data_IF_922476955050
#
_entry.id   IF_922476955050
#
_cell.length_a   1.000
_cell.length_b   1.000
_cell.length_c   1.000
_cell.angle_alpha   90.00
_cell.angle_beta   90.00
_cell.angle_gamma   90.00
#
_symmetry.space_group_name_H-M   'P 1'
#
loop_
_entity.id
_entity.type
_entity.pdbx_description
1 polymer ?
#
# COMPACT_ATOMS: atom_id res chain seq x y z
N UNK A 1 -42.42 66.09 24.38
CA UNK A 1 -41.87 64.64 24.53
C UNK A 1 -41.63 64.18 23.32
N UNK A 2 -41.01 64.43 22.62
CA UNK A 2 -39.99 63.00 21.57
C UNK A 2 -40.95 61.79 21.42
N UNK A 3 -41.18 61.13 20.25
CA UNK A 3 -40.37 61.94 18.98
C UNK A 3 -40.76 60.37 18.14
N UNK A 4 -41.29 60.07 17.07
CA UNK A 4 -41.17 58.78 16.28
C UNK A 4 -40.68 58.99 14.66
N UNK A 5 -38.92 58.32 14.55
CA UNK A 5 -38.36 58.20 13.65
C UNK A 5 -39.18 57.08 12.40
N UNK A 6 -39.21 58.04 11.32
CA UNK A 6 -38.76 57.55 10.04
C UNK A 6 -38.39 56.48 9.27
N UNK A 7 -39.59 56.50 8.10
CA UNK A 7 -39.38 55.55 6.82
C UNK A 7 -37.95 56.29 6.51
N UNK A 8 -37.64 55.55 5.48
CA UNK A 8 -36.71 56.41 4.35
C UNK A 8 -36.52 55.10 3.40
N UNK A 9 -36.87 54.86 2.17
CA UNK A 9 -37.05 54.39 1.01
C UNK A 9 -35.93 54.88 0.06
N UNK A 10 -34.85 54.33 -0.54
CA UNK A 10 -34.52 55.38 -1.85
C UNK A 10 -35.15 54.66 -3.30
N UNK A 11 -35.13 55.67 -3.83
CA UNK A 11 -35.48 55.51 -5.00
C UNK A 11 -34.83 54.95 -6.15
N UNK A 12 -35.25 54.95 -7.46
CA UNK A 12 -34.75 54.09 -8.87
C UNK A 12 -33.65 55.06 -9.21
N UNK A 13 -32.65 54.90 -9.79
CA UNK A 13 -32.05 55.62 -10.96
C UNK A 13 -31.69 54.78 -12.75
N UNK A 14 -32.18 54.86 -13.75
CA UNK A 14 -32.71 54.64 -14.77
C UNK A 14 -31.28 55.38 -15.45
N UNK A 15 -30.83 54.88 -16.31
CA UNK A 15 -29.89 55.14 -17.78
C UNK A 15 -29.05 54.16 -18.20
N UNK A 16 -28.40 53.98 -19.41
CA UNK A 16 -29.18 53.78 -20.62
C UNK A 16 -28.71 52.91 -21.65
N UNK A 17 -29.43 52.45 -22.43
CA UNK A 17 -28.99 51.69 -23.62
C UNK A 17 -26.85 52.10 -24.29
N UNK A 18 -26.24 51.36 -24.35
CA UNK A 18 -25.89 51.57 -25.93
C UNK A 18 -25.18 49.88 -26.00
N UNK A 19 -25.81 49.60 -27.66
CA UNK A 19 -25.66 48.23 -28.92
C UNK A 19 -24.16 48.34 -28.71
N UNK A 20 -23.87 47.10 -29.06
CA UNK A 20 -22.97 46.76 -30.10
C UNK A 20 -22.69 44.49 -29.90
N UNK A 21 -22.82 44.46 -31.13
CA UNK A 21 -23.35 43.01 -31.52
C UNK A 21 -21.77 42.17 -31.57
N UNK A 22 -22.09 41.50 -31.12
CA UNK A 22 -20.78 40.41 -31.59
C UNK A 22 -20.71 38.71 -31.08
N UNK A 23 -21.76 38.13 -31.59
CA UNK A 23 -21.53 36.89 -31.90
C UNK A 23 -20.34 35.80 -31.80
N UNK A 24 -20.07 34.75 -31.26
CA UNK A 24 -19.85 33.47 -32.01
C UNK A 24 -19.97 32.62 -31.16
N UNK A 25 -21.28 31.54 -32.39
CA UNK A 25 -21.24 30.26 -32.70
C UNK A 25 -22.07 29.30 -31.28
N UNK A 26 -23.11 28.75 -31.61
CA UNK A 26 -23.77 27.61 -31.16
C UNK A 26 -23.29 26.19 -31.70
N UNK A 27 -22.28 25.38 -31.24
CA UNK A 27 -21.69 24.30 -31.55
C UNK A 27 -22.90 23.32 -30.76
N UNK A 28 -24.02 22.77 -31.47
CA UNK A 28 -24.32 21.90 -31.34
C UNK A 28 -24.02 20.33 -30.08
N UNK A 29 -24.61 20.25 -29.08
CA UNK A 29 -24.45 18.75 -28.43
C UNK A 29 -25.16 18.17 -29.61
N UNK A 30 -24.30 17.20 -29.90
CA UNK A 30 -24.62 15.92 -30.73
C UNK A 30 -24.75 14.61 -29.48
N UNK A 31 -25.58 13.84 -29.39
CA UNK A 31 -25.59 12.82 -28.92
C UNK A 31 -24.67 11.77 -29.43
N UNK A 32 -24.23 10.53 -28.86
CA UNK A 32 -23.80 9.61 -29.18
C UNK A 32 -24.78 8.77 -28.21
N UNK A 33 -25.85 8.51 -28.58
CA UNK A 33 -26.68 7.11 -28.11
C UNK A 33 -25.74 5.76 -29.43
N UNK A 34 -24.98 5.12 -29.07
CA UNK A 34 -24.85 3.93 -29.51
C UNK A 34 -24.79 2.24 -28.72
N UNK A 35 -25.47 1.41 -29.37
CA UNK A 35 -26.12 0.11 -28.76
C UNK A 35 -25.29 -0.81 -28.14
N UNK A 36 -26.43 -1.12 -26.72
CA UNK A 36 -25.76 -2.27 -26.01
C UNK A 36 -25.65 -3.62 -26.97
N UNK A 37 -24.67 -4.53 -26.84
CA UNK A 37 -24.82 -5.76 -27.56
C UNK A 37 -25.30 -6.69 -26.26
N UNK A 38 -25.90 -7.12 -26.19
CA UNK A 38 -27.29 -7.94 -25.13
C UNK A 38 -25.70 -9.28 -25.13
N UNK A 39 -25.93 -10.00 -23.74
CA UNK A 39 -25.89 -11.47 -23.33
C UNK A 39 -24.65 -12.06 -23.99
N UNK A 40 -23.76 -12.29 -22.94
CA UNK A 40 -23.31 -13.58 -22.75
C UNK A 40 -22.93 -14.21 -21.47
N UNK A 41 -23.95 -14.89 -20.91
CA UNK A 41 -23.61 -15.42 -18.91
C UNK A 41 -22.41 -16.18 -19.50
N UNK A 42 -21.36 -15.71 -18.49
CA UNK A 42 -20.43 -15.96 -17.78
C UNK A 42 -20.30 -17.26 -16.98
N UNK A 43 -20.39 -18.39 -16.94
CA UNK A 43 -20.18 -19.20 -15.58
C UNK A 43 -18.81 -18.93 -15.21
N UNK A 44 -19.23 -18.92 -13.96
CA UNK A 44 -17.61 -18.70 -13.27
C UNK A 44 -17.41 -20.29 -12.76
N UNK A 45 -16.97 -21.04 -13.76
CA UNK A 45 -16.40 -22.00 -12.75
C UNK A 45 -15.51 -22.22 -11.80
N UNK A 46 -15.62 -22.24 -10.73
CA UNK A 46 -14.77 -22.64 -9.68
C UNK A 46 -13.96 -23.97 -10.04
N UNK A 47 -12.49 -23.12 -10.48
CA UNK A 47 -11.08 -23.81 -10.67
C UNK A 47 -9.91 -23.02 -10.12
N UNK A 48 -9.47 -23.06 -9.03
CA UNK A 48 -8.28 -22.16 -8.39
C UNK A 48 -7.90 -22.76 -7.31
N UNK A 49 -7.91 -24.30 -7.55
CA UNK A 49 -6.76 -25.28 -6.78
C UNK A 49 -5.58 -26.19 -7.15
N UNK A 50 -5.41 -25.82 -8.04
CA UNK A 50 -4.35 -27.06 -8.78
C UNK A 50 -2.91 -25.97 -9.48
N UNK A 51 -2.58 -24.74 -9.13
CA UNK A 51 -1.91 -24.23 -10.06
C UNK A 51 -0.47 -23.89 -9.21
N UNK A 52 -0.62 -24.23 -7.16
CA UNK A 52 0.72 -24.32 -6.70
C UNK A 52 2.03 -25.32 -6.55
N UNK A 53 1.18 -26.48 -7.45
CA UNK A 53 1.86 -27.64 -7.16
C UNK A 53 2.99 -28.12 -8.48
N UNK A 54 3.03 -26.87 -9.62
CA UNK A 54 3.97 -26.64 -10.60
C UNK A 54 5.08 -26.08 -10.96
N UNK A 55 4.82 -25.08 -9.98
CA UNK A 55 5.92 -23.93 -9.07
C UNK A 55 7.39 -24.84 -8.37
N UNK A 56 7.45 -26.25 -8.15
CA UNK A 56 8.11 -27.38 -7.56
C UNK A 56 9.14 -27.50 -8.22
N UNK A 57 8.33 -28.00 -9.10
CA UNK A 57 9.40 -28.70 -10.33
C UNK A 57 10.35 -28.15 -11.09
N UNK A 58 9.97 -26.78 -11.36
CA UNK A 58 11.16 -25.64 -11.76
C UNK A 58 12.50 -25.59 -10.78
N UNK A 59 12.39 -25.12 -9.66
CA UNK A 59 13.16 -25.09 -8.78
C UNK A 59 14.35 -26.01 -9.34
N UNK A 60 13.75 -27.50 -8.85
CA UNK A 60 14.73 -28.66 -8.57
C UNK A 60 15.53 -28.40 -10.00
N UNK A 61 14.98 -28.61 -11.31
CA UNK A 61 15.74 -28.58 -12.79
C UNK A 61 17.21 -27.49 -12.58
N UNK A 62 16.79 -26.25 -12.17
CA UNK A 62 17.92 -25.38 -11.98
C UNK A 62 18.88 -25.34 -10.97
N UNK A 63 18.98 -25.97 -10.09
CA UNK A 63 20.11 -26.59 -9.49
C UNK A 63 20.97 -27.79 -9.96
N UNK A 64 20.69 -28.26 -11.12
CA UNK A 64 20.97 -29.45 -11.87
C UNK A 64 22.36 -29.10 -12.13
N UNK A 65 22.14 -27.51 -13.51
CA UNK A 65 23.12 -27.17 -14.52
C UNK A 65 24.01 -25.94 -14.19
N UNK A 66 24.22 -25.35 -12.98
CA UNK A 66 24.89 -24.22 -12.88
C UNK A 66 26.24 -24.37 -12.19
N UNK A 67 26.95 -25.46 -12.21
CA UNK A 67 28.24 -25.56 -11.71
C UNK A 67 29.58 -25.93 -12.34
N UNK A 68 30.19 -24.29 -13.56
CA UNK A 68 30.94 -24.34 -14.03
C UNK A 68 32.29 -24.34 -13.62
N UNK A 69 32.86 -25.40 -13.14
CA UNK A 69 35.10 -25.06 -13.61
C UNK A 69 35.64 -25.23 -11.92
N UNK A 70 35.52 -26.19 -10.78
CA UNK A 70 36.44 -26.51 -10.70
C UNK A 70 37.14 -27.65 -10.78
N UNK A 71 38.47 -27.54 -11.11
CA UNK A 71 38.96 -28.92 -11.29
C UNK A 71 39.39 -29.64 -10.13
N UNK A 72 38.50 -30.55 -10.18
CA UNK A 72 39.05 -32.08 -8.61
C UNK A 72 40.46 -32.43 -9.17
N UNK A 73 41.33 -31.81 -8.07
CA UNK A 73 42.59 -32.63 -7.52
C UNK A 73 42.12 -34.03 -7.60
N UNK A 74 43.63 -34.39 -8.20
CA UNK A 74 43.14 -36.26 -8.87
C UNK A 74 43.46 -36.91 -7.11
N UNK A 75 42.99 -37.58 -6.46
CA UNK A 75 42.78 -38.68 -5.42
C UNK A 75 42.62 -39.82 -5.78
N UNK A 76 43.81 -40.75 -6.18
CA UNK A 76 43.57 -41.93 -6.73
C UNK A 76 42.60 -42.33 -6.15
N UNK A 77 41.88 -42.84 -6.72
CA UNK A 77 40.76 -44.35 -6.75
C UNK A 77 41.32 -45.80 -5.63
N UNK A 78 41.02 -45.29 -4.64
CA UNK A 78 40.56 -46.88 -3.88
C UNK A 78 39.69 -47.68 -4.38
N UNK A 79 39.85 -48.81 -4.40
CA UNK A 79 38.74 -49.89 -5.32
C UNK A 79 37.55 -50.01 -4.37
N UNK A 80 36.15 -49.84 -4.99
CA UNK A 80 35.15 -49.78 -4.96
C UNK A 80 34.62 -51.40 -4.76
N UNK A 81 35.42 -52.82 -4.81
CA UNK A 81 34.66 -53.64 -5.16
C UNK A 81 33.91 -54.48 -4.10
N UNK A 82 33.75 -53.92 -2.61
CA UNK A 82 33.97 -54.64 -1.49
C UNK A 82 32.51 -54.05 -1.01
N UNK A 83 31.73 -53.26 -1.82
CA UNK A 83 30.29 -52.65 -0.88
C UNK A 83 29.24 -53.66 -0.71
N UNK A 84 28.70 -54.36 -0.22
CA UNK A 84 27.83 -55.37 -0.37
C UNK A 84 26.51 -54.56 -1.34
N UNK A 85 26.05 -55.27 -2.19
CA UNK A 85 24.32 -54.61 -2.97
C UNK A 85 23.39 -54.60 -2.08
N UNK A 86 23.60 -55.77 -0.78
CA UNK A 86 22.72 -55.73 0.33
C UNK A 86 22.67 -53.99 0.63
N UNK A 87 23.59 -53.14 1.15
CA UNK A 87 23.64 -52.29 2.29
C UNK A 87 23.00 -51.24 1.54
N UNK A 88 23.35 -51.46 0.48
CA UNK A 88 22.42 -49.82 -0.82
C UNK A 88 21.72 -49.98 -0.45
N UNK A 89 20.68 -51.30 -0.88
CA UNK A 89 19.16 -51.38 -0.78
C UNK A 89 18.45 -51.04 0.26
N UNK A 90 19.28 -51.84 1.58
CA UNK A 90 18.53 -51.55 2.82
C UNK A 90 18.46 -49.93 3.36
N UNK A 91 19.74 -48.84 2.77
CA UNK A 91 19.68 -47.48 3.26
C UNK A 91 18.57 -46.84 2.65
N UNK A 92 18.69 -47.32 1.47
CA UNK A 92 17.77 -46.56 0.22
C UNK A 92 16.11 -47.02 0.72
N UNK A 93 15.81 -48.15 1.53
CA UNK A 93 14.49 -48.20 1.76
C UNK A 93 14.14 -47.91 3.25
N UNK A 94 15.21 -48.03 3.87
CA UNK A 94 15.23 -47.02 5.70
C UNK A 94 15.39 -45.93 4.85
N UNK A 95 15.41 -44.49 4.07
CA UNK A 95 15.67 -43.37 3.64
C UNK A 95 14.13 -42.92 3.15
N UNK A 96 13.50 -44.05 2.27
CA UNK A 96 12.56 -43.67 1.55
C UNK A 96 11.43 -43.87 3.05
N UNK A 97 11.60 -45.16 3.68
CA UNK A 97 10.10 -44.86 4.76
C UNK A 97 10.36 -43.65 5.54
N UNK A 98 11.79 -43.14 5.94
CA UNK A 98 11.93 -42.37 7.03
C UNK A 98 11.58 -40.76 6.35
N UNK A 99 11.85 -40.91 4.89
CA UNK A 99 10.94 -39.45 4.63
C UNK A 99 9.63 -39.30 4.22
N UNK A 100 8.54 -40.77 4.10
CA UNK A 100 7.42 -40.93 4.01
C UNK A 100 6.73 -40.90 4.96
N UNK A 101 7.45 -41.35 6.09
CA UNK A 101 7.06 -40.84 7.54
C UNK A 101 7.20 -39.17 8.31
N UNK A 102 8.15 -38.85 7.75
CA UNK A 102 8.36 -37.22 7.84
C UNK A 102 7.57 -36.19 7.07
N UNK A 103 6.92 -36.75 6.01
CA UNK A 103 6.19 -36.19 4.86
C UNK A 103 5.00 -36.40 5.76
N UNK A 104 4.47 -37.27 5.73
CA UNK A 104 3.09 -38.12 6.59
C UNK A 104 2.92 -37.20 7.49
N UNK A 105 3.37 -37.14 8.53
CA UNK A 105 3.37 -36.24 10.15
C UNK A 105 3.28 -34.79 9.79
N UNK A 106 4.22 -34.46 8.84
CA UNK A 106 3.96 -32.23 8.65
C UNK A 106 3.11 -32.53 7.57
N UNK A 107 2.33 -33.55 6.97
CA UNK A 107 0.98 -32.80 6.03
C UNK A 107 -0.06 -33.18 7.01
N UNK A 108 0.33 -34.27 8.23
CA UNK A 108 -1.13 -34.53 9.43
C UNK A 108 -1.06 -33.43 10.40
N UNK A 109 0.03 -32.97 10.62
CA UNK A 109 -0.35 -31.21 11.82
C UNK A 109 -0.29 -30.42 10.63
N UNK A 110 -0.17 -30.07 9.58
CA UNK A 110 -0.74 -29.50 8.92
C UNK A 110 -2.71 -29.01 8.75
N UNK A 111 -2.87 -30.65 8.44
CA UNK A 111 -3.83 -31.00 8.59
C UNK A 111 -4.90 -30.38 9.96
N UNK A 112 -4.41 -31.17 10.92
CA UNK A 112 -5.06 -31.29 12.48
C UNK A 112 -4.70 -29.47 12.59
N UNK A 113 -4.19 -28.67 12.50
CA UNK A 113 -3.38 -27.17 12.64
C UNK A 113 -4.94 -26.57 11.51
N UNK A 114 -5.56 -26.58 10.79
CA UNK A 114 -6.89 -26.66 9.77
C UNK A 114 -7.86 -26.97 10.46
N UNK A 115 -7.73 -27.97 11.28
CA UNK A 115 -9.22 -28.54 11.86
C UNK A 115 -9.55 -27.89 13.17
N UNK A 116 -8.63 -27.19 14.01
CA UNK A 116 -8.60 -26.82 15.28
C UNK A 116 -8.69 -25.15 15.18
N UNK A 117 -7.85 -24.80 14.38
CA UNK A 117 -8.38 -23.30 13.45
C UNK A 117 -9.97 -23.34 12.91
N UNK A 118 -10.43 -23.92 12.81
CA UNK A 118 -11.56 -24.15 12.13
C UNK A 118 -12.85 -24.27 13.10
N UNK A 119 -12.51 -24.90 14.61
CA UNK A 119 -13.53 -25.09 15.36
C UNK A 119 -13.39 -23.66 16.46
N UNK A 120 -12.65 -23.38 16.73
CA UNK A 120 -12.42 -22.30 18.19
C UNK A 120 -12.40 -20.59 17.35
N UNK A 121 -13.54 -19.70 17.47
CA UNK A 121 -13.31 -18.16 17.55
C UNK A 121 -12.19 -17.99 18.84
N UNK A 122 -11.47 -16.79 18.27
CA UNK A 122 -10.84 -16.31 19.46
C UNK A 122 -10.66 -14.43 18.79
N UNK A 123 -10.55 -13.79 19.61
CA UNK A 123 -10.67 -12.08 19.32
C UNK A 123 -8.84 -12.03 18.42
N UNK A 124 -8.71 -11.42 17.42
CA UNK A 124 -7.36 -10.70 17.15
C UNK A 124 -7.75 -9.30 16.63
N UNK A 125 -6.99 -8.46 16.90
CA UNK A 125 -6.98 -6.81 16.47
C UNK A 125 -6.28 -6.48 15.13
N UNK A 126 -6.59 -5.74 14.33
CA UNK A 126 -5.56 -5.81 13.17
C UNK A 126 -5.74 -3.71 13.18
N UNK A 127 -4.80 -3.95 12.63
CA UNK A 127 -4.20 -2.26 12.77
C UNK A 127 -4.86 -1.66 11.29
N UNK A 128 -5.93 -0.98 11.33
CA UNK A 128 -6.56 -0.37 10.14
C UNK A 128 -6.19 1.07 9.84
N UNK A 129 -5.49 1.97 10.52
CA UNK A 129 -5.35 2.87 10.64
C UNK A 129 -4.94 3.64 9.45
N UNK A 130 -4.02 3.07 8.46
CA UNK A 130 -3.64 3.23 7.18
C UNK A 130 -4.64 3.29 6.48
N UNK A 131 -5.73 2.40 6.13
CA UNK A 131 -6.94 2.46 5.61
C UNK A 131 -8.07 3.41 5.87
N UNK A 132 -7.96 3.16 6.93
CA UNK A 132 -8.94 4.35 7.65
C UNK A 132 -8.86 5.86 7.53
N UNK A 133 -7.62 5.86 8.07
CA UNK A 133 -6.92 7.57 8.21
C UNK A 133 -6.46 8.07 6.70
N UNK A 134 -6.79 8.18 5.64
CA UNK A 134 -6.91 8.66 4.58
C UNK A 134 -7.07 10.23 4.09
N UNK A 135 -7.89 10.67 4.86
CA UNK A 135 -9.13 11.80 4.60
C UNK A 135 -8.45 12.72 5.59
N UNK A 136 -7.47 13.20 5.83
CA UNK A 136 -7.27 14.47 6.26
C UNK A 136 -8.05 15.54 7.09
N UNK A 137 -8.05 15.54 8.79
CA UNK A 137 -8.05 16.07 9.68
C UNK A 137 -9.36 16.08 9.98
N UNK A 138 -10.31 15.71 9.28
CA UNK A 138 -11.92 15.93 8.96
C UNK A 138 -12.60 15.38 10.44
N UNK A 139 -11.96 15.59 11.53
CA UNK A 139 -12.64 15.00 13.20
C UNK A 139 -13.50 13.61 12.73
N UNK A 140 -13.56 13.24 14.21
CA UNK A 140 -13.92 12.19 14.80
C UNK A 140 -15.09 11.01 13.99
N UNK A 141 -15.56 11.87 13.30
CA UNK A 141 -17.03 11.42 12.91
C UNK A 141 -16.43 11.34 11.55
N UNK A 142 -15.39 11.27 10.81
CA UNK A 142 -14.83 11.02 9.62
C UNK A 142 -14.57 9.53 9.81
N UNK A 143 -13.70 9.33 10.85
CA UNK A 143 -13.03 8.34 10.85
C UNK A 143 -14.11 7.09 11.15
N UNK A 144 -15.17 7.21 11.71
CA UNK A 144 -16.04 6.37 12.39
C UNK A 144 -16.76 5.99 10.77
N UNK A 145 -17.49 7.23 9.59
CA UNK A 145 -17.50 6.51 8.73
C UNK A 145 -16.85 5.44 7.97
N UNK A 146 -15.20 5.87 8.24
CA UNK A 146 -14.54 4.99 7.08
C UNK A 146 -14.62 3.80 8.04
N UNK A 147 -14.52 3.37 9.02
CA UNK A 147 -15.03 1.96 9.91
C UNK A 147 -16.30 1.35 9.44
N UNK A 148 -17.21 2.11 9.04
CA UNK A 148 -18.65 1.68 8.78
C UNK A 148 -18.54 1.17 7.71
N UNK A 149 -17.76 1.81 6.99
CA UNK A 149 -17.44 1.20 5.05
C UNK A 149 -16.61 0.20 5.30
N UNK A 150 -15.67 -0.20 5.87
CA UNK A 150 -14.75 -0.78 6.13
C UNK A 150 -15.22 -2.66 6.78
N UNK A 151 -16.03 -2.26 7.63
CA UNK A 151 -16.60 -3.40 8.40
C UNK A 151 -17.71 -3.86 7.27
N UNK A 152 -18.67 -3.11 6.48
CA UNK A 152 -19.69 -3.45 5.81
C UNK A 152 -18.89 -4.08 4.64
N UNK A 153 -17.88 -3.78 4.12
CA UNK A 153 -16.82 -4.57 3.16
C UNK A 153 -16.52 -6.30 3.70
N UNK A 154 -15.64 -6.02 5.03
CA UNK A 154 -15.10 -7.21 5.63
C UNK A 154 -16.12 -8.44 5.58
N UNK A 155 -17.59 -7.97 6.61
CA UNK A 155 -18.76 -8.57 6.33
C UNK A 155 -19.35 -9.43 5.06
N UNK A 156 -19.15 -8.38 3.75
CA UNK A 156 -19.87 -8.55 3.14
C UNK A 156 -18.93 -9.48 1.57
N UNK A 157 -17.69 -9.34 2.30
CA UNK A 157 -16.75 -10.38 1.61
C UNK A 157 -15.96 -11.66 1.73
N UNK A 158 -15.72 -11.52 3.56
CA UNK A 158 -15.17 -12.78 4.01
C UNK A 158 -16.28 -13.83 5.04
N UNK A 159 -16.74 -14.64 4.28
CA UNK A 159 -17.43 -15.60 5.08
C UNK A 159 -18.72 -14.32 5.59
N UNK A 160 -19.90 -14.17 4.55
CA UNK A 160 -20.89 -13.54 4.76
C UNK A 160 -22.03 -14.36 5.78
N UNK A 161 -21.74 -15.44 6.11
CA UNK A 161 -22.62 -16.48 6.38
C UNK A 161 -22.50 -16.35 8.17
N UNK A 162 -21.26 -16.39 8.69
CA UNK A 162 -20.69 -16.59 9.51
C UNK A 162 -20.63 -15.41 10.92
N UNK A 163 -21.21 -14.48 10.58
CA UNK A 163 -21.81 -12.96 10.86
C UNK A 163 -22.73 -13.07 11.49
N UNK A 164 -22.18 -12.61 13.15
CA UNK A 164 -23.75 -12.84 14.12
C UNK A 164 -25.33 -11.83 13.34
N UNK A 165 -24.92 -10.63 12.46
CA UNK A 165 -25.79 -9.88 12.14
C UNK A 165 -26.24 -10.43 10.98
N UNK A 166 -25.67 -11.74 10.36
CA UNK A 166 -26.26 -12.29 9.32
C UNK A 166 -27.23 -13.54 9.57
N UNK A 167 -26.91 -14.00 11.06
CA UNK A 167 -27.67 -15.10 11.66
C UNK A 167 -26.69 -16.07 11.97
N UNK A 168 -25.14 -15.68 12.04
CA UNK A 168 -24.07 -17.08 11.86
C UNK A 168 -24.20 -16.66 13.11
N UNK A 169 -23.17 -18.20 13.45
CA UNK A 169 -23.07 -18.78 14.77
C UNK A 169 -22.21 -18.08 15.45
N UNK A 170 -21.25 -17.67 15.21
CA UNK A 170 -20.06 -17.29 15.60
C UNK A 170 -18.89 -16.53 14.44
N UNK A 171 -19.29 -14.71 14.90
CA UNK A 171 -18.49 -14.06 14.18
C UNK A 171 -19.13 -12.46 15.15
N UNK A 172 -18.43 -11.64 15.72
CA UNK A 172 -17.94 -10.40 15.92
C UNK A 172 -16.48 -9.55 15.19
N UNK A 173 -17.79 -7.79 15.12
CA UNK A 173 -16.60 -7.32 14.71
C UNK A 173 -16.75 -5.84 15.18
N UNK A 174 -15.63 -5.04 15.40
CA UNK A 174 -15.98 -4.28 16.29
C UNK A 174 -14.54 -2.98 16.23
N UNK A 175 -15.09 -1.88 15.73
CA UNK A 175 -13.98 -0.97 15.63
C UNK A 175 -13.60 -0.10 16.91
N UNK A 176 -12.30 -0.32 17.19
CA UNK A 176 -11.55 0.27 17.94
C UNK A 176 -10.95 2.20 17.50
N UNK A 177 -12.25 2.80 17.17
CA UNK A 177 -12.08 4.00 16.18
C UNK A 177 -10.76 4.88 16.96
N UNK A 178 -10.23 5.15 18.36
CA UNK A 178 -9.37 6.18 18.62
C UNK A 178 -7.94 5.49 18.57
N UNK A 179 -7.93 4.49 18.55
CA UNK A 179 -6.95 3.36 18.15
C UNK A 179 -6.75 3.52 16.89
N UNK A 180 -7.58 3.19 16.03
CA UNK A 180 -7.01 3.12 14.34
C UNK A 180 -7.25 1.21 14.22
N UNK A 181 -7.80 0.70 14.86
CA UNK A 181 -8.01 -0.49 15.08
C UNK A 181 -9.11 -1.16 14.74
N UNK A 182 -9.08 -2.74 14.20
CA UNK A 182 -10.21 -3.48 14.49
C UNK A 182 -10.47 -4.84 14.84
N UNK A 183 -11.30 -4.69 16.13
CA UNK A 183 -11.32 -6.24 16.88
C UNK A 183 -12.16 -7.09 16.23
N UNK A 184 -11.74 -8.41 15.97
CA UNK A 184 -12.65 -9.43 15.38
C UNK A 184 -12.52 -10.48 15.67
N UNK A 185 -13.89 -11.65 16.58
CA UNK A 185 -13.96 -12.45 16.84
C UNK A 185 -14.50 -13.61 16.33
N UNK A 186 -13.48 -14.24 15.28
CA UNK A 186 -14.14 -15.33 15.29
C UNK A 186 -12.98 -16.43 14.40
N UNK A 187 -13.23 -17.68 13.63
CA UNK A 187 -12.49 -18.94 13.44
C UNK A 187 -10.73 -18.52 12.77
N UNK A 188 -9.92 -18.91 13.02
CA UNK A 188 -8.51 -18.84 12.44
C UNK A 188 -8.82 -18.57 10.76
N UNK A 189 -9.85 -19.24 9.88
CA UNK A 189 -9.98 -19.54 8.72
C UNK A 189 -10.13 -18.04 8.32
N UNK A 190 -11.52 -17.25 8.81
CA UNK A 190 -11.73 -16.28 8.58
C UNK A 190 -10.89 -14.93 9.20
N UNK A 191 -9.71 -15.28 10.07
CA UNK A 191 -8.92 -14.60 10.08
C UNK A 191 -7.75 -14.46 9.39
N UNK A 192 -7.21 -15.85 8.61
CA UNK A 192 -6.40 -15.87 7.28
C UNK A 192 -7.08 -15.28 5.95
N UNK A 193 -8.31 -15.27 5.96
CA UNK A 193 -9.39 -14.32 4.94
C UNK A 193 -9.30 -12.41 5.32
N UNK A 194 -9.34 -12.37 6.45
CA UNK A 194 -9.05 -10.83 6.36
C UNK A 194 -7.83 -10.92 6.42
N UNK A 195 -7.11 -11.14 6.58
CA UNK A 195 -5.36 -10.82 6.58
C UNK A 195 -5.50 -10.67 4.97
N UNK A 196 -5.70 -11.49 3.85
CA UNK A 196 -5.78 -11.56 2.65
C UNK A 196 -6.14 -10.17 1.88
N UNK A 197 -7.85 -9.62 2.69
CA UNK A 197 -8.25 -8.72 2.34
C UNK A 197 -7.70 -7.31 2.60
N UNK A 198 -7.16 -7.25 3.49
CA UNK A 198 -6.83 -6.01 4.43
C UNK A 198 -5.43 -6.39 3.57
N UNK A 199 -4.54 -7.23 3.38
CA UNK A 199 -3.53 -7.02 2.06
C UNK A 199 -3.55 -6.74 1.03
N UNK A 200 -4.69 -6.90 0.58
CA UNK A 200 -5.09 -6.80 -1.33
C UNK A 200 -5.55 -5.32 -0.88
N UNK A 201 -6.12 -4.72 -0.14
CA UNK A 201 -6.40 -3.33 0.03
C UNK A 201 -5.49 -2.09 0.50
N UNK A 202 -4.63 -2.63 0.75
CA UNK A 202 -3.24 -2.12 1.07
C UNK A 202 -2.31 -1.83 -0.40
N UNK A 203 -2.65 -2.95 -0.76
CA UNK A 203 -1.92 -3.13 -2.51
C UNK A 203 -2.33 -2.02 -3.37
N UNK A 204 -3.67 -1.85 -3.32
CA UNK A 204 -4.93 -1.18 -4.12
C UNK A 204 -4.58 0.52 -3.98
N UNK A 205 -4.64 0.61 -2.53
CA UNK A 205 -4.38 2.06 -1.98
C UNK A 205 -2.86 2.55 -2.14
N UNK A 206 -1.86 1.51 -2.07
CA UNK A 206 -0.59 2.07 -2.63
C UNK A 206 -0.41 2.39 -3.71
N UNK A 207 -1.04 1.59 -4.71
CA UNK A 207 -0.96 0.86 -6.35
C UNK A 207 -2.06 2.63 -6.62
N UNK A 208 -3.00 3.32 -5.83
CA UNK A 208 -3.55 4.42 -6.19
C UNK A 208 -3.00 5.81 -5.68
N UNK A 209 -1.79 5.51 -4.50
CA UNK A 209 -0.93 6.70 -4.04
C UNK A 209 0.04 6.53 -5.05
N UNK A 210 0.89 5.72 -5.74
CA UNK A 210 1.64 5.51 -6.81
C UNK A 210 1.29 6.48 -8.39
N UNK A 211 -0.09 5.90 -8.26
CA UNK A 211 -0.69 6.83 -9.45
C UNK A 211 -0.79 8.35 -9.38
N UNK A 212 -1.27 8.76 -7.95
CA UNK A 212 -1.13 10.32 -8.00
C UNK A 212 0.40 10.85 -7.57
N UNK A 213 1.08 10.22 -6.89
CA UNK A 213 2.68 10.21 -7.11
C UNK A 213 2.94 10.83 -8.11
N UNK A 214 2.88 10.05 -9.59
CA UNK A 214 3.15 9.85 -10.86
C UNK A 214 2.55 10.79 -11.44
N UNK A 215 1.38 11.21 -10.91
CA UNK A 215 0.89 12.45 -12.00
C UNK A 215 1.27 13.60 -10.97
N UNK A 216 1.36 13.62 -9.46
CA UNK A 216 2.11 14.97 -9.17
C UNK A 216 3.51 15.79 -9.75
N UNK A 217 3.89 14.51 -10.25
CA UNK A 217 5.58 14.31 -10.28
C UNK A 217 5.87 14.77 -11.77
N UNK A 218 4.54 14.07 -12.25
CA UNK A 218 4.70 14.54 -13.98
C UNK A 218 4.49 16.11 -14.16
N UNK A 219 3.05 16.46 -13.36
CA UNK A 219 2.66 18.24 -13.13
C UNK A 219 4.14 19.06 -12.67
N UNK A 220 4.82 18.30 -11.88
CA UNK A 220 5.96 19.61 -11.49
C UNK A 220 7.29 19.45 -12.12
N UNK A 221 7.37 18.39 -13.05
CA UNK A 221 8.46 18.20 -13.87
C UNK A 221 7.86 19.13 -15.04
N UNK A 222 6.67 19.30 -15.08
CA UNK A 222 6.14 19.91 -16.30
C UNK A 222 5.95 21.55 -16.30
N UNK A 223 5.82 21.94 -15.22
CA UNK A 223 6.03 23.66 -14.48
C UNK A 223 7.37 23.96 -14.08
N UNK A 224 8.17 23.25 -13.97
CA UNK A 224 9.37 22.67 -14.04
C UNK A 224 9.71 23.76 -12.43
N UNK A 225 8.93 23.46 -11.39
CA UNK A 225 8.21 24.20 -10.07
C UNK A 225 9.41 23.56 -8.99
N UNK A 226 10.48 23.99 -8.87
CA UNK A 226 11.60 23.53 -7.89
C UNK A 226 11.45 23.93 -6.37
N UNK A 227 10.08 24.22 -6.22
CA UNK A 227 9.90 25.25 -5.01
C UNK A 227 8.98 23.85 -4.61
N UNK A 228 8.00 23.35 -4.91
CA UNK A 228 6.76 22.73 -4.82
C UNK A 228 7.14 21.27 -4.56
N UNK A 229 7.39 21.10 -2.69
CA UNK A 229 6.96 19.65 -2.81
C UNK A 229 5.52 19.04 -2.24
N UNK A 230 5.09 18.20 -3.37
CA UNK A 230 3.43 18.11 -2.89
C UNK A 230 3.81 16.60 -1.40
N UNK A 231 3.16 16.54 -0.83
CA UNK A 231 2.70 15.51 0.16
C UNK A 231 1.70 14.61 0.03
N UNK A 232 2.06 13.83 -0.44
CA UNK A 232 1.11 12.44 -0.94
C UNK A 232 0.80 11.56 -0.17
N UNK A 233 1.36 11.12 1.13
CA UNK A 233 0.55 10.37 2.31
C UNK A 233 1.05 11.16 3.51
N UNK A 234 0.70 11.27 4.36
CA UNK A 234 1.15 11.17 5.61
C UNK A 234 1.07 10.49 6.44
N UNK A 235 1.36 9.20 6.96
CA UNK A 235 1.21 8.25 8.05
C UNK A 235 1.49 8.69 9.48
N UNK A 236 0.44 8.83 10.32
CA UNK A 236 0.45 9.25 11.21
C UNK A 236 0.86 7.75 12.67
N UNK A 237 2.39 7.80 12.91
CA UNK A 237 2.72 7.07 13.71
C UNK A 237 1.96 7.28 14.96
N UNK A 238 1.37 5.98 15.49
CA UNK A 238 1.27 5.45 16.94
C UNK A 238 2.23 4.87 17.67
N UNK A 239 3.05 5.74 18.30
CA UNK A 239 4.10 5.01 19.31
C UNK A 239 5.50 4.77 18.83
N UNK A 240 6.37 5.13 19.61
CA UNK A 240 7.71 4.73 19.35
C UNK A 240 8.49 3.41 18.70
N UNK A 241 7.27 2.66 19.00
CA UNK A 241 7.98 1.63 18.21
C UNK A 241 8.38 1.54 16.72
N UNK A 242 8.95 1.27 16.13
CA UNK A 242 9.79 0.91 14.60
C UNK A 242 8.44 0.43 14.06
N UNK A 243 8.07 1.74 13.10
CA UNK A 243 6.68 1.60 12.19
C UNK A 243 7.45 0.96 10.78
N UNK A 244 7.43 -0.25 10.16
CA UNK A 244 7.22 -0.77 8.99
C UNK A 244 6.60 -0.28 8.17
N UNK A 245 5.39 0.72 8.13
CA UNK A 245 4.89 1.13 7.22
C UNK A 245 5.41 2.02 6.21
N UNK A 246 5.90 2.73 7.29
CA UNK A 246 6.44 4.49 6.41
C UNK A 246 7.50 3.83 4.86
N UNK A 247 8.78 3.12 5.37
CA UNK A 247 9.70 2.39 4.69
C UNK A 247 9.08 1.17 3.58
N UNK A 248 7.93 0.94 3.82
CA UNK A 248 6.80 -0.31 3.49
C UNK A 248 6.11 0.34 2.17
N UNK A 249 5.76 1.36 2.77
CA UNK A 249 4.64 2.50 1.39
C UNK A 249 5.72 3.06 0.65
N UNK A 250 7.12 3.80 0.88
CA UNK A 250 8.16 4.31 0.34
C UNK A 250 8.45 3.52 -1.05
N UNK A 251 8.49 1.49 -0.76
CA UNK A 251 9.32 1.05 -1.39
C UNK A 251 8.07 0.59 -2.46
N UNK A 252 6.58 0.67 -1.63
CA UNK A 252 5.76 -0.21 -2.58
C UNK A 252 5.27 1.10 -3.77
N UNK A 253 5.48 2.35 -3.50
CA UNK A 253 4.83 3.34 -3.86
C UNK A 253 6.62 3.93 -4.93
N UNK A 254 7.65 3.22 -4.79
CA UNK A 254 8.87 3.32 -5.94
C UNK A 254 9.03 1.86 -6.82
N UNK A 255 8.01 1.29 -5.93
CA UNK A 255 7.99 -0.06 -7.11
C UNK A 255 7.01 0.33 -8.39
N UNK A 256 5.77 0.49 -7.91
CA UNK A 256 4.58 1.26 -8.71
C UNK A 256 5.14 2.07 -9.78
N UNK A 257 5.72 3.13 -8.97
CA UNK A 257 6.45 4.39 -10.53
C UNK A 257 7.34 3.69 -11.05
N UNK A 258 8.25 2.81 -10.72
CA UNK A 258 9.40 1.78 -11.46
C UNK A 258 8.61 1.10 -12.33
N UNK A 259 7.31 0.59 -12.26
CA UNK A 259 6.61 -0.41 -13.14
C UNK A 259 6.01 0.53 -14.19
N UNK A 260 6.07 1.86 -14.21
CA UNK A 260 5.60 2.90 -14.60
C UNK A 260 6.58 3.68 -16.18
N UNK A 261 7.78 4.05 -15.00
CA UNK A 261 8.94 5.00 -15.62
C UNK A 261 10.15 4.26 -15.33
N UNK A 262 10.08 2.68 -15.08
CA UNK A 262 11.29 2.34 -15.45
C UNK A 262 11.86 2.28 -13.81
N UNK A 263 12.99 1.49 -13.65
CA UNK A 263 13.41 1.93 -12.60
C UNK A 263 14.39 3.29 -12.07
N UNK A 264 14.77 3.52 -10.84
CA UNK A 264 14.99 4.93 -10.31
C UNK A 264 16.36 5.04 -10.85
N UNK A 265 16.79 6.29 -11.50
CA UNK A 265 18.50 6.53 -11.47
C UNK A 265 18.84 6.59 -10.28
N UNK A 266 18.52 6.70 -8.58
CA UNK A 266 19.15 7.38 -7.44
C UNK A 266 18.73 6.28 -6.62
N UNK A 267 18.82 5.56 -5.78
CA UNK A 267 18.11 5.30 -4.64
C UNK A 267 18.88 5.46 -3.50
N UNK A 268 19.22 6.36 -2.66
CA UNK A 268 19.98 6.55 -1.74
C UNK A 268 19.06 6.93 -0.59
N UNK A 269 19.83 5.94 1.09
CA UNK A 269 19.21 6.32 2.26
C UNK A 269 20.68 7.61 2.82
N UNK A 270 20.03 8.34 3.64
CA UNK A 270 20.63 8.97 4.78
C UNK A 270 21.76 8.21 5.00
N UNK A 271 23.23 8.99 4.90
CA UNK A 271 24.55 8.69 5.07
C UNK A 271 25.29 7.80 3.96
N UNK A 272 24.29 7.42 3.19
CA UNK A 272 25.16 6.94 1.80
C UNK A 272 25.60 7.89 1.29
N UNK A 273 27.16 7.76 0.65
CA UNK A 273 27.91 8.96 0.05
C UNK A 273 26.82 9.61 -1.27
N UNK A 274 26.34 8.37 -2.20
CA UNK A 274 25.36 9.15 -3.06
C UNK A 274 23.93 9.82 -2.27
N UNK A 275 23.87 10.29 -1.39
CA UNK A 275 22.39 10.77 -0.85
C UNK A 275 22.91 12.37 -0.97
N UNK A 276 21.77 12.64 -1.94
CA UNK A 276 21.65 14.25 -2.16
C UNK A 276 21.80 15.38 -1.02
N UNK A 277 22.35 16.34 -0.92
CA UNK A 277 22.91 17.47 -0.18
C UNK A 277 21.46 18.39 -0.16
N UNK A 278 20.66 18.06 -1.14
CA UNK A 278 19.45 19.08 -1.04
C UNK A 278 18.38 18.20 -0.35
N UNK A 279 18.48 17.05 -0.45
CA UNK A 279 17.13 16.22 0.53
C UNK A 279 17.51 16.42 1.83
N UNK A 280 16.28 16.21 2.82
CA UNK A 280 16.02 16.10 3.86
C UNK A 280 15.35 15.20 4.30
N UNK A 281 14.37 14.40 3.32
CA UNK A 281 13.95 12.87 3.71
C UNK A 281 15.21 12.15 3.90
N UNK A 282 14.70 10.75 4.52
CA UNK A 282 15.44 9.56 4.74
C UNK A 282 16.37 8.76 4.01
N UNK A 283 14.83 8.50 2.95
CA UNK A 283 15.07 7.56 2.02
C UNK A 283 14.59 8.42 0.40
N UNK A 284 15.38 8.61 -0.36
CA UNK A 284 15.08 9.31 -1.54
C UNK A 284 15.05 8.15 -2.80
N UNK A 285 14.03 8.35 -3.58
CA UNK A 285 14.47 7.43 -4.48
C UNK A 285 13.91 8.64 -5.83
N UNK A 286 14.46 8.73 -7.03
CA UNK A 286 14.85 9.53 -8.18
C UNK A 286 14.96 9.05 -9.96
N UNK A 287 14.03 9.85 -10.65
CA UNK A 287 14.12 9.99 -11.74
C UNK A 287 14.64 10.77 -12.73
N UNK A 288 14.77 10.51 -13.63
CA UNK A 288 15.33 11.55 -14.62
C UNK A 288 14.02 12.07 -15.58
N UNK A 289 14.07 13.24 -15.53
CA UNK A 289 12.46 13.20 -16.19
C UNK A 289 12.25 14.92 -16.24
N UNK A 290 12.12 15.47 -17.78
CA UNK A 290 12.27 16.78 -18.23
C UNK A 290 13.80 17.56 -17.67
N UNK A 291 14.76 16.98 -18.28
CA UNK A 291 15.79 18.02 -17.96
C UNK A 291 16.30 17.85 -16.56
N UNK A 292 15.35 17.36 -14.99
CA UNK A 292 15.62 17.42 -13.98
C UNK A 292 15.26 16.02 -13.54
N UNK A 293 15.11 15.96 -11.74
CA UNK A 293 15.17 14.96 -10.81
C UNK A 293 13.45 14.97 -10.19
N UNK A 294 12.98 13.85 -10.96
CA UNK A 294 11.62 13.68 -10.38
C UNK A 294 11.65 12.96 -9.11
N UNK A 295 11.82 12.95 -7.72
CA UNK A 295 12.01 12.36 -6.94
C UNK A 295 10.53 12.04 -6.09
N UNK A 296 10.60 10.72 -4.93
CA UNK A 296 9.94 10.35 -4.26
C UNK A 296 11.02 10.73 -3.06
N UNK A 297 10.65 11.02 -1.33
CA UNK A 297 11.47 10.90 0.20
C UNK A 297 10.22 10.60 0.79
N UNK A 298 11.26 10.05 1.81
CA UNK A 298 10.42 9.63 2.64
C UNK A 298 10.88 10.50 3.85
N UNK A 299 10.03 11.30 5.23
CA UNK A 299 10.66 12.34 6.06
C UNK A 299 10.00 11.62 7.22
N UNK A 300 10.99 11.77 7.91
CA UNK A 300 10.26 12.02 9.67
C UNK A 300 9.48 13.77 9.83
N UNK A 301 8.85 14.12 10.24
CA UNK A 301 8.43 15.25 11.19
C UNK A 301 8.35 14.82 12.43
N UNK A 302 8.43 16.25 13.04
CA UNK A 302 8.63 16.23 14.89
C UNK A 302 7.40 17.00 14.99
N UNK A 303 5.94 16.40 15.93
CA UNK A 303 4.92 16.74 16.16
C UNK A 303 4.62 17.21 17.42
N UNK A 304 5.18 18.42 18.15
CA UNK A 304 4.82 18.11 19.49
C UNK A 304 3.53 18.24 19.65
N UNK A 305 2.88 16.96 20.42
CA UNK A 305 1.89 16.13 21.02
C UNK A 305 1.61 17.94 22.04
N UNK A 306 -0.11 17.43 22.19
CA UNK A 306 -0.62 18.76 22.96
C UNK A 306 -0.50 18.47 24.45
N UNK A 307 0.24 17.00 24.95
CA UNK A 307 0.89 16.22 26.08
C UNK A 307 2.12 16.17 26.16
N UNK A 308 3.00 17.16 25.34
CA UNK A 308 4.08 16.94 25.61
C UNK A 308 5.24 15.87 25.23
N UNK A 309 4.21 14.98 24.68
CA UNK A 309 4.85 13.78 24.19
C UNK A 309 5.41 13.88 22.67
N UNK A 310 6.71 14.18 22.28
CA UNK A 310 7.40 13.66 20.59
C UNK A 310 6.29 12.57 20.03
N UNK A 311 5.67 12.95 19.12
CA UNK A 311 5.19 11.82 18.16
C UNK A 311 5.82 12.26 16.72
N UNK A 312 6.75 11.45 16.64
CA UNK A 312 7.35 11.19 14.96
C UNK A 312 6.05 10.85 14.21
N UNK A 313 5.98 11.82 12.95
CA UNK A 313 4.67 11.56 11.95
C UNK A 313 6.14 11.46 10.65
N UNK A 314 5.58 10.15 9.92
CA UNK A 314 6.22 10.09 9.09
C UNK A 314 5.60 10.64 7.65
N UNK A 315 5.83 11.16 6.81
CA UNK A 315 5.16 10.91 4.83
C UNK A 315 5.84 10.73 3.99
N UNK A 316 5.92 10.49 2.92
CA UNK A 316 6.25 10.55 1.62
C UNK A 316 6.05 12.12 1.05
N UNK A 317 6.97 12.15 0.05
CA UNK A 317 6.96 13.67 -0.81
C UNK A 317 7.20 13.50 -1.99
N UNK A 318 6.42 14.07 -2.71
CA UNK A 318 7.08 13.78 -4.17
C UNK A 318 7.59 15.58 -4.40
N UNK A 319 8.39 16.01 -5.52
CA UNK A 319 9.08 17.20 -5.75
C UNK A 319 9.51 16.66 -7.39
N UNK A 320 10.60 17.75 -7.55
CA UNK A 320 11.22 17.88 -8.86
C UNK A 320 12.31 18.63 -8.73
N UNK A 321 13.66 18.50 -9.17
CA UNK A 321 14.90 19.29 -8.90
C UNK A 321 15.44 19.40 -10.08
N UNK A 322 16.14 21.04 -10.38
CA UNK A 322 16.95 21.19 -11.72
C UNK A 322 18.17 20.54 -12.08
N UNK A 323 18.78 19.88 -10.80
CA UNK A 323 20.03 19.35 -11.12
C UNK A 323 20.56 18.56 -9.94
N UNK A 324 21.80 17.70 -10.48
CA UNK A 324 22.32 16.91 -9.26
C UNK A 324 23.34 17.55 -8.90
N UNK A 325 24.20 19.05 -9.24
CA UNK A 325 24.60 19.40 -8.88
C UNK A 325 25.03 20.80 -8.08
N UNK A 326 23.62 21.27 -7.68
CA UNK A 326 22.94 22.42 -6.82
C UNK A 326 23.56 22.56 -5.52
N UNK A 327 24.52 22.56 -5.08
CA UNK A 327 24.76 23.43 -3.68
C UNK A 327 23.97 24.15 -3.12
N UNK A 328 22.50 24.19 -2.60
CA UNK A 328 21.94 24.76 -1.42
C UNK A 328 20.77 24.20 -0.81
N UNK A 329 20.68 24.09 -0.05
CA UNK A 329 19.33 23.83 0.79
C UNK A 329 18.73 25.17 1.09
N UNK A 330 17.08 25.03 0.16
CA UNK A 330 16.57 25.90 0.75
C UNK A 330 15.80 24.71 2.20
N UNK A 331 16.07 25.90 3.47
CA UNK A 331 14.92 25.75 4.46
C UNK A 331 13.85 25.41 4.35
N UNK A 332 12.93 24.09 4.59
CA UNK A 332 11.94 24.12 4.41
C UNK A 332 10.94 25.12 5.23
N UNK A 333 10.07 25.72 4.73
CA UNK A 333 9.67 26.85 5.30
C UNK A 333 8.24 26.89 6.55
N UNK A 334 7.85 25.27 6.33
CA UNK A 334 7.18 24.34 7.37
C UNK A 334 7.62 24.52 8.48
N UNK A 335 8.64 24.70 8.94
CA UNK A 335 9.22 24.93 10.39
C UNK A 335 8.30 26.07 10.79
N UNK A 336 7.99 27.38 9.70
CA UNK A 336 7.19 28.51 10.61
C UNK A 336 5.80 28.20 10.97
N UNK A 337 5.53 27.69 10.69
CA UNK A 337 3.79 27.56 11.44
C UNK A 337 3.80 26.40 12.68
N UNK A 338 4.54 27.18 13.57
CA UNK A 338 4.32 26.88 15.00
C UNK A 338 3.67 28.12 15.24
N UNK A 339 2.15 27.96 16.09
CA UNK A 339 1.32 28.95 16.42
C UNK A 339 2.44 29.61 17.56
N UNK A 340 2.96 30.97 17.70
CA UNK A 340 3.79 31.68 18.66
C UNK A 340 2.87 31.65 20.14
N UNK A 341 3.64 31.50 21.30
CA UNK A 341 2.69 31.04 22.35
C UNK A 341 1.46 32.44 22.84
#
# INVERSE_FOLDING_TARGET
>A
MQGGDRQREPAHNRASNVDASGAPTELSANRCRGPFPAGKQLQTEHNNDYRTLEAGEKYARKAATGGRGMRPASTSLQDPSMVHPGLRFSLFTSLAVAAGFLGGYRWGDRVGDRHERLGTCYAKSYDVSDLVGGTTSRGAAAASANFDELIDLVVREVEPDSWMENGGPSGEIEALAPQGRLSVSNTGYVHDQIEALLTRWRSEAANGSAVDATRAMQHLAATRDIRSRIAIRRARLASWYYDPTATDCFTDIVDAVSKLWGPPTLCAAVGELEFPQWSTGKHLAAWHRNGGLAFIEEHDFFRRSLAGEKATLRGLFVGWHTDNKAYAKPAPRWCQFAPEP
#
